data_IF_603999008696
#
_entry.id   IF_603999008696
#
_cell.length_a   1.000
_cell.length_b   1.000
_cell.length_c   1.000
_cell.angle_alpha   90.00
_cell.angle_beta   90.00
_cell.angle_gamma   90.00
#
_symmetry.space_group_name_H-M   'P 1'
#
loop_
_entity.id
_entity.type
_entity.pdbx_description
1 polymer ?
#
# COMPACT_ATOMS: atom_id res chain seq x y z
N UNK A 1 11.57 -5.73 -20.52
CA UNK A 1 9.95 -5.30 -20.90
C UNK A 1 10.15 -4.46 -19.73
N UNK A 2 10.81 -3.08 -20.04
CA UNK A 2 10.69 -1.97 -19.01
C UNK A 2 10.52 -0.65 -19.99
N UNK A 3 10.09 -0.24 -20.35
CA UNK A 3 10.17 1.17 -21.54
C UNK A 3 9.10 0.94 -22.54
N UNK A 4 8.09 0.55 -22.59
CA UNK A 4 6.91 0.75 -23.61
C UNK A 4 5.53 1.69 -22.95
N UNK A 5 5.67 1.32 -22.03
CA UNK A 5 4.11 2.07 -21.19
C UNK A 5 4.61 3.84 -20.72
N UNK A 6 5.13 4.05 -21.35
CA UNK A 6 5.31 5.43 -20.94
C UNK A 6 4.01 6.70 -21.38
N UNK A 7 3.01 5.72 -22.12
CA UNK A 7 1.93 6.56 -23.19
C UNK A 7 0.60 5.77 -22.95
N UNK A 8 0.08 4.55 -22.03
CA UNK A 8 -0.62 3.85 -21.95
C UNK A 8 -1.19 4.47 -20.42
N UNK A 9 -2.14 4.70 -19.73
CA UNK A 9 -2.70 5.63 -18.72
C UNK A 9 -3.56 4.47 -18.18
N UNK A 10 -3.35 4.77 -16.72
CA UNK A 10 -3.67 3.78 -15.59
C UNK A 10 -4.63 3.07 -15.72
N UNK A 11 -5.49 3.51 -16.31
CA UNK A 11 -7.09 2.30 -16.11
C UNK A 11 -6.35 1.17 -17.53
N UNK A 12 -6.04 1.14 -18.76
CA UNK A 12 -5.88 0.47 -19.73
C UNK A 12 -4.37 -0.46 -19.26
N UNK A 13 -4.28 0.16 -18.27
CA UNK A 13 -2.60 -1.03 -17.49
C UNK A 13 -3.33 -1.62 -16.61
N UNK A 14 -4.22 -1.21 -16.19
CA UNK A 14 -4.74 -2.06 -14.54
C UNK A 14 -5.72 -3.04 -15.77
N UNK A 15 -6.59 -2.77 -16.48
CA UNK A 15 -6.88 -3.79 -17.90
C UNK A 15 -6.57 -4.80 -18.09
N UNK A 16 -4.92 -4.26 -19.00
CA UNK A 16 -4.07 -5.29 -19.56
C UNK A 16 -3.40 -5.88 -18.35
N UNK A 17 -3.49 -5.80 -17.01
CA UNK A 17 -3.02 -7.07 -16.15
C UNK A 17 -4.12 -7.82 -15.70
N UNK A 18 -5.42 -6.98 -15.54
CA UNK A 18 -6.18 -7.96 -15.55
C UNK A 18 -6.40 -9.02 -16.11
N UNK A 19 -6.35 -8.66 -17.91
CA UNK A 19 -6.88 -9.98 -18.89
C UNK A 19 -5.59 -10.98 -18.85
N UNK A 20 -4.60 -10.47 -18.43
CA UNK A 20 -3.29 -11.62 -18.56
C UNK A 20 -3.55 -12.53 -17.73
N UNK A 21 -3.90 -12.81 -16.28
CA UNK A 21 -4.21 -13.35 -15.40
C UNK A 21 -2.91 -13.90 -14.38
N UNK A 22 -1.63 -13.63 -14.64
CA UNK A 22 -0.48 -13.45 -13.96
C UNK A 22 -0.25 -13.92 -12.33
N UNK A 23 0.13 -14.34 -12.14
CA UNK A 23 0.29 -14.92 -10.82
C UNK A 23 1.44 -14.13 -10.11
N UNK A 24 2.09 -13.69 -10.67
CA UNK A 24 3.23 -12.88 -10.38
C UNK A 24 3.55 -11.15 -10.61
N UNK A 25 2.48 -10.67 -11.98
CA UNK A 25 2.44 -9.34 -11.84
C UNK A 25 2.42 -8.48 -11.15
N UNK A 26 3.16 -7.47 -11.06
CA UNK A 26 3.86 -6.13 -10.73
C UNK A 26 3.81 -4.85 -11.59
N UNK A 27 3.52 -3.67 -10.79
CA UNK A 27 2.91 -2.29 -11.13
C UNK A 27 4.24 -1.73 -10.35
N UNK A 28 5.14 -1.27 -10.89
CA UNK A 28 5.81 0.44 -10.28
C UNK A 28 5.69 1.08 -10.71
N UNK A 29 5.32 2.07 -9.62
CA UNK A 29 4.72 3.73 -10.24
C UNK A 29 5.70 4.90 -9.38
N UNK A 30 6.53 5.13 -10.26
CA UNK A 30 7.70 6.39 -9.85
C UNK A 30 7.52 7.53 -10.23
N UNK A 31 6.93 8.24 -9.46
CA UNK A 31 6.55 10.21 -9.49
C UNK A 31 7.82 10.89 -8.26
N UNK A 32 9.00 11.05 -8.64
CA UNK A 32 9.66 11.92 -7.35
C UNK A 32 9.31 12.74 -6.70
N UNK A 33 9.25 12.59 -5.36
CA UNK A 33 9.91 11.72 -4.32
C UNK A 33 9.09 10.26 -4.21
N UNK A 34 8.40 10.28 -5.15
CA UNK A 34 7.13 9.25 -4.27
C UNK A 34 7.39 7.51 -5.30
N UNK A 35 7.59 7.07 -4.70
CA UNK A 35 7.74 5.37 -5.37
C UNK A 35 6.79 3.89 -4.31
N UNK A 36 5.89 3.83 -5.76
CA UNK A 36 4.79 2.51 -5.12
C UNK A 36 5.04 1.40 -6.00
N UNK A 37 4.98 0.20 -5.33
CA UNK A 37 4.85 -0.85 -6.07
C UNK A 37 3.58 -1.97 -5.76
N UNK A 38 2.95 -2.23 -6.70
CA UNK A 38 1.70 -3.16 -6.43
C UNK A 38 2.07 -4.40 -7.28
N UNK A 39 1.31 -5.34 -6.38
CA UNK A 39 1.70 -6.53 -6.66
C UNK A 39 0.39 -7.37 -6.80
N UNK A 40 0.19 -8.20 -8.17
CA UNK A 40 -1.11 -8.48 -8.45
C UNK A 40 -0.78 -10.03 -8.57
N UNK A 41 -2.21 -10.64 -8.22
CA UNK A 41 -2.49 -12.48 -8.54
C UNK A 41 -3.79 -12.52 -9.33
N UNK A 42 -3.55 -13.15 -10.27
CA UNK A 42 -4.87 -13.01 -11.37
C UNK A 42 -5.41 -12.25 -11.99
N UNK A 43 -4.88 -11.40 -11.88
CA UNK A 43 -5.47 -9.72 -12.34
C UNK A 43 -5.71 -8.69 -10.83
N UNK A 44 -5.79 -9.21 -9.63
CA UNK A 44 -6.38 -8.83 -8.62
C UNK A 44 -4.99 -8.42 -8.19
N UNK A 45 -5.01 -6.55 -7.10
CA UNK A 45 -4.01 -6.33 -6.30
C UNK A 45 -3.95 -7.10 -5.09
N UNK A 46 -3.08 -7.36 -4.47
CA UNK A 46 -2.82 -8.59 -3.30
C UNK A 46 -1.75 -8.22 -2.10
N UNK A 47 -1.03 -6.97 -2.80
CA UNK A 47 -0.09 -6.66 -2.00
C UNK A 47 0.58 -5.00 -2.55
N UNK A 48 0.73 -4.10 -1.77
CA UNK A 48 1.68 -2.94 -2.06
C UNK A 48 2.70 -2.46 -1.15
N UNK A 49 3.31 -2.00 -1.76
CA UNK A 49 4.85 -0.92 -0.76
C UNK A 49 4.75 -0.25 -0.99
N UNK A 50 5.28 0.85 -0.52
CA UNK A 50 5.33 2.14 -0.53
C UNK A 50 6.18 3.28 0.14
N UNK A 51 6.90 4.19 -0.23
CA UNK A 51 8.08 4.98 0.75
C UNK A 51 7.15 6.09 1.36
N UNK A 52 6.13 6.70 0.76
CA UNK A 52 5.28 7.77 1.66
C UNK A 52 5.03 7.22 3.28
N UNK A 53 5.75 8.09 3.98
CA UNK A 53 5.02 7.35 5.56
C UNK A 53 4.22 7.19 5.97
N UNK A 54 3.30 8.62 5.62
CA UNK A 54 1.57 8.68 5.98
C UNK A 54 0.91 7.50 5.55
N UNK A 55 1.25 6.38 4.85
CA UNK A 55 0.93 5.19 4.11
C UNK A 55 1.27 3.95 4.61
N UNK A 56 1.77 4.14 5.99
CA UNK A 56 2.35 3.02 6.64
C UNK A 56 1.19 2.21 7.50
N UNK A 57 0.89 1.05 8.05
CA UNK A 57 0.05 0.90 8.81
C UNK A 57 -0.27 1.02 9.80
N UNK A 58 0.63 1.82 10.74
CA UNK A 58 0.70 2.06 12.18
C UNK A 58 -0.53 3.60 12.13
N UNK A 59 0.69 4.40 10.84
CA UNK A 59 -0.48 5.85 10.60
C UNK A 59 -1.74 5.29 10.13
N UNK A 60 -2.01 4.34 9.72
CA UNK A 60 -3.35 4.21 8.88
C UNK A 60 -4.26 4.03 10.08
N UNK A 61 -4.02 2.78 11.11
CA UNK A 61 -4.61 2.17 12.62
C UNK A 61 -4.46 3.77 13.23
N UNK A 62 -3.95 4.78 13.16
CA UNK A 62 -3.93 5.57 14.38
C UNK A 62 -5.10 6.37 13.73
N UNK A 63 -5.44 6.98 12.38
CA UNK A 63 -6.03 7.71 11.87
C UNK A 63 -7.57 7.04 11.89
N UNK A 64 -7.53 6.14 12.26
CA UNK A 64 -9.10 5.09 11.98
C UNK A 64 -9.00 4.99 13.62
N UNK A 65 -7.99 5.55 14.51
CA UNK A 65 -8.49 5.43 16.16
C UNK A 65 -8.40 4.47 16.57
N UNK A 66 -7.98 2.99 15.87
CA UNK A 66 -7.46 1.70 16.28
C UNK A 66 -6.41 1.43 17.78
N UNK A 67 -5.34 2.77 17.51
CA UNK A 67 -4.23 2.59 18.13
C UNK A 67 -4.11 4.28 18.88
N UNK A 68 -3.62 3.92 19.57
CA UNK A 68 -3.24 5.68 19.97
C UNK A 68 -1.62 5.91 19.59
N UNK A 69 -1.40 7.32 19.80
CA UNK A 69 -0.15 7.36 19.00
C UNK A 69 1.21 7.17 20.48
N UNK A 70 0.98 7.05 21.41
CA UNK A 70 2.16 6.58 22.28
C UNK A 70 1.79 4.92 22.14
N UNK A 71 1.14 3.72 21.60
CA UNK A 71 0.97 2.60 21.26
C UNK A 71 1.68 2.41 20.04
N UNK A 72 1.41 3.44 18.97
CA UNK A 72 2.34 3.77 17.42
C UNK A 72 3.97 3.61 17.82
N UNK A 73 4.29 4.29 18.56
CA UNK A 73 5.27 4.53 19.38
C UNK A 73 6.19 3.24 19.90
N UNK A 74 5.42 3.09 20.97
CA UNK A 74 5.68 1.78 21.60
C UNK A 74 6.16 0.46 20.62
N UNK A 75 4.82 0.59 19.44
CA UNK A 75 5.02 -0.51 18.80
C UNK A 75 6.37 -0.64 17.24
N UNK A 76 6.87 0.90 17.29
CA UNK A 76 8.00 1.07 16.63
C UNK A 76 9.32 0.57 17.33
N UNK A 77 9.51 0.93 18.47
CA UNK A 77 10.42 0.58 19.53
C UNK A 77 10.51 -0.86 19.59
N UNK A 78 9.41 -1.88 19.83
CA UNK A 78 9.61 -3.32 19.58
C UNK A 78 9.46 -4.38 18.33
N UNK A 79 9.28 -3.26 17.08
CA UNK A 79 9.65 -3.58 15.58
C UNK A 79 11.14 -3.75 15.55
N UNK A 80 11.90 -2.66 16.13
CA UNK A 80 13.42 -2.30 16.20
C UNK A 80 14.23 -3.75 17.17
N UNK A 81 13.63 -3.98 18.12
CA UNK A 81 14.28 -4.81 18.97
C UNK A 81 13.73 -6.12 18.48
N UNK A 82 12.61 -6.21 18.30
CA UNK A 82 12.07 -7.86 17.76
C UNK A 82 12.52 -8.41 16.24
N UNK A 83 13.02 -6.93 15.35
CA UNK A 83 12.72 -7.46 13.76
C UNK A 83 12.31 -8.10 13.08
N UNK A 84 10.73 -8.25 13.97
CA UNK A 84 9.14 -8.31 13.30
C UNK A 84 8.56 -7.27 12.87
N UNK A 85 7.21 -8.14 11.87
CA UNK A 85 7.12 -7.06 10.96
C UNK A 85 5.99 -6.18 11.77
N UNK A 86 5.55 -4.99 11.73
CA UNK A 86 4.93 -4.16 12.27
C UNK A 86 3.41 -5.02 12.98
N UNK A 87 2.55 -5.26 12.02
CA UNK A 87 1.44 -5.64 12.27
C UNK A 87 1.52 -7.30 12.84
N UNK A 88 2.59 -7.47 13.12
CA UNK A 88 2.74 -9.47 14.11
C UNK A 88 3.44 -8.51 15.72
N UNK A 89 3.68 -7.24 15.72
CA UNK A 89 4.38 -6.62 16.54
C UNK A 89 2.95 -6.08 17.25
N UNK A 90 2.06 -5.82 16.64
CA UNK A 90 0.60 -5.09 16.74
C UNK A 90 -0.34 -5.93 17.70
N UNK A 91 -0.10 -7.47 16.86
CA UNK A 91 -1.13 -8.59 17.46
C UNK A 91 -0.27 -9.10 18.66
N UNK A 92 0.94 -9.02 18.54
CA UNK A 92 2.02 -9.60 20.17
C UNK A 92 1.65 -8.70 21.04
N UNK A 93 1.50 -7.77 21.24
CA UNK A 93 0.87 -6.48 22.22
C UNK A 93 -0.69 -6.49 22.56
N UNK A 94 -1.09 -7.40 21.62
CA UNK A 94 -2.71 -7.23 21.73
C UNK A 94 -3.28 -6.25 21.14
N UNK A 95 -2.68 -5.26 20.48
CA UNK A 95 -3.60 -3.98 20.01
C UNK A 95 -4.27 -4.32 18.67
N UNK A 96 -4.05 -5.32 18.44
CA UNK A 96 -4.80 -6.21 16.96
C UNK A 96 -4.89 -7.39 16.91
N UNK A 97 -6.38 -7.71 16.39
CA UNK A 97 -6.11 -9.76 16.10
C UNK A 97 -5.86 -9.44 14.28
N UNK A 98 -5.64 -10.61 13.86
CA UNK A 98 -5.34 -11.49 13.20
C UNK A 98 -5.98 -10.91 11.94
N UNK A 99 -7.32 -10.87 12.29
CA UNK A 99 -8.51 -10.43 11.36
C UNK A 99 -8.23 -8.66 10.96
N UNK A 100 -8.61 -8.05 12.20
CA UNK A 100 -8.23 -6.55 11.73
C UNK A 100 -7.38 -6.10 11.34
N UNK A 101 -5.83 -7.15 11.32
CA UNK A 101 -4.71 -7.13 10.49
C UNK A 101 -4.84 -6.74 9.53
N UNK A 102 -5.80 -8.05 8.68
CA UNK A 102 -6.17 -7.97 7.29
C UNK A 102 -7.30 -7.28 6.80
N UNK A 103 -8.47 -6.62 7.23
CA UNK A 103 -8.49 -5.83 6.91
C UNK A 103 -8.35 -4.34 6.74
N UNK A 104 -7.40 -4.04 7.38
CA UNK A 104 -6.91 -2.78 7.62
C UNK A 104 -5.00 -2.75 6.30
N UNK A 105 -4.71 -4.01 6.53
CA UNK A 105 -4.14 -4.37 4.85
C UNK A 105 -4.80 -4.01 4.06
N UNK A 106 -6.08 -4.59 4.02
CA UNK A 106 -6.65 -4.47 2.30
C UNK A 106 -7.39 -2.67 2.27
N UNK A 107 -7.60 -2.27 3.42
CA UNK A 107 -7.72 -0.67 3.78
C UNK A 107 -6.93 -0.26 3.36
N UNK A 108 -5.38 -0.50 3.31
CA UNK A 108 -4.48 0.38 3.15
C UNK A 108 -3.80 0.27 1.64
N UNK A 109 -4.43 -1.13 0.94
CA UNK A 109 -3.85 -1.17 0.15
C UNK A 109 -5.08 -0.18 -1.27
N UNK A 110 -6.02 -0.39 -0.82
CA UNK A 110 -7.23 0.33 -1.76
C UNK A 110 -6.86 1.84 -1.04
N UNK A 111 -6.40 2.50 -0.13
CA UNK A 111 -5.84 4.23 -0.37
C UNK A 111 -4.97 4.31 -1.23
N UNK A 112 -3.87 3.30 -1.24
CA UNK A 112 -2.85 3.44 -1.72
C UNK A 112 -3.40 3.43 -3.43
N UNK A 113 -4.20 2.62 -4.09
CA UNK A 113 -4.33 2.41 -5.15
C UNK A 113 -4.64 4.05 -5.35
N UNK A 114 -5.86 4.35 -4.67
CA UNK A 114 -6.62 5.20 -4.96
C UNK A 114 -6.33 7.26 -5.66
N UNK A 115 -5.14 7.21 -4.29
CA UNK A 115 -3.97 8.08 -4.63
C UNK A 115 -3.22 7.96 -6.17
N UNK A 116 -3.62 6.63 -6.20
CA UNK A 116 -2.49 7.31 -7.67
C UNK A 116 -3.46 7.15 -8.59
N UNK A 117 -4.65 7.08 -8.73
CA UNK A 117 -5.65 7.56 -9.85
C UNK A 117 -5.76 9.00 -9.45
N UNK A 118 -5.92 9.54 -8.00
CA UNK A 118 -5.71 11.16 -7.69
C UNK A 118 -4.80 11.70 -8.97
N UNK A 119 -3.85 11.04 -9.31
CA UNK A 119 -2.75 11.72 -9.68
C UNK A 119 -2.59 12.01 -11.33
N UNK A 120 -3.76 11.41 -12.03
CA UNK A 120 -4.21 12.08 -13.60
C UNK A 120 -5.49 13.49 -13.58
N UNK A 121 -5.67 13.75 -12.73
CA UNK A 121 -6.74 14.69 -12.48
C UNK A 121 -5.97 16.58 -12.34
N UNK A 122 -4.63 16.65 -12.79
CA UNK A 122 -4.28 17.56 -13.27
C UNK A 122 -3.72 18.45 -14.74
N UNK A 123 -5.26 18.40 -15.38
CA UNK A 123 -4.54 19.92 -16.48
C UNK A 123 -4.70 21.15 -16.24
N UNK A 124 -3.42 21.67 -15.29
CA UNK A 124 -3.55 22.89 -15.62
C UNK A 124 -2.90 23.35 -16.68
N UNK A 125 -3.53 23.67 -17.89
CA UNK A 125 -3.48 24.85 -18.75
C UNK A 125 -5.09 25.42 -19.00
N UNK A 126 -5.56 25.84 -18.65
CA UNK A 126 -6.50 27.40 -18.78
C UNK A 126 -5.54 28.28 -18.77
#
# INVERSE_FOLDING_TARGET
MKSELGNIGLPRLLHLIYLKQDETAVLDIMREPVKKRFFFRRGLPVAASSNVLGEVLGRLLMQEGIISEKEYEGSLEAVLRERKRHGEVLISLGLLTKGKLEEFLRLQLKRRLFKVVDWEEAPTDT
#
